data_IF_868815834960
#
_entry.id   IF_868815834960
#
_cell.length_a   1.000
_cell.length_b   1.000
_cell.length_c   1.000
_cell.angle_alpha   90.00
_cell.angle_beta   90.00
_cell.angle_gamma   90.00
#
_symmetry.space_group_name_H-M   'P 1'
#
loop_
_entity.id
_entity.type
_entity.pdbx_description
1 polymer ?
#
# COMPACT_ATOMS: atom_id res chain seq x y z
N UNK A 1 -23.55 -27.60 21.97
CA UNK A 1 -23.25 -26.29 21.29
C UNK A 1 -22.72 -26.74 19.96
N UNK A 2 -23.64 -26.15 18.35
CA UNK A 2 -23.10 -26.79 17.43
C UNK A 2 -21.93 -26.70 16.93
N UNK A 3 -21.15 -27.42 15.96
CA UNK A 3 -20.12 -27.29 15.30
C UNK A 3 -20.03 -26.11 14.43
N UNK A 4 -21.42 -26.20 14.30
CA UNK A 4 -21.64 -24.91 12.76
C UNK A 4 -21.44 -23.89 13.18
N UNK A 5 -21.33 -23.66 14.64
CA UNK A 5 -20.78 -21.77 14.88
C UNK A 5 -19.51 -21.60 15.41
N UNK A 6 -18.77 -22.63 14.86
CA UNK A 6 -17.29 -22.86 15.60
C UNK A 6 -16.49 -22.23 14.70
N UNK A 7 -16.92 -22.63 12.79
CA UNK A 7 -15.98 -22.12 11.51
C UNK A 7 -16.76 -21.11 10.94
N UNK A 8 -16.19 -19.64 11.02
CA UNK A 8 -16.29 -18.92 9.97
C UNK A 8 -16.10 -19.03 8.75
N UNK A 9 -16.77 -19.82 7.77
CA UNK A 9 -16.04 -20.16 6.59
C UNK A 9 -16.75 -18.64 5.30
N UNK A 10 -17.30 -17.74 6.29
CA UNK A 10 -17.94 -16.76 5.19
C UNK A 10 -16.53 -15.86 4.72
N UNK A 11 -14.90 -15.99 4.89
CA UNK A 11 -14.42 -15.43 3.92
C UNK A 11 -13.85 -16.44 3.01
N UNK A 12 -13.85 -17.82 2.85
CA UNK A 12 -14.01 -18.56 1.76
C UNK A 12 -14.94 -18.51 0.76
N UNK A 13 -16.18 -18.43 1.34
CA UNK A 13 -17.09 -17.97 0.65
C UNK A 13 -17.38 -16.50 -0.54
N UNK A 14 -16.99 -15.76 0.00
CA UNK A 14 -16.25 -13.99 -0.34
C UNK A 14 -15.64 -14.45 -1.43
N UNK A 15 -14.00 -15.36 -1.67
CA UNK A 15 -12.84 -16.02 -2.26
C UNK A 15 -13.74 -16.60 -3.83
N UNK A 16 -14.75 -17.16 -3.22
CA UNK A 16 -15.20 -18.20 -4.44
C UNK A 16 -16.42 -17.14 -5.55
N UNK A 17 -17.34 -16.15 -4.09
CA UNK A 17 -18.16 -15.09 -4.93
C UNK A 17 -17.70 -14.13 -5.74
N UNK A 18 -16.32 -13.91 -5.52
CA UNK A 18 -14.99 -12.66 -6.00
C UNK A 18 -15.01 -13.73 -7.30
N UNK A 19 -14.12 -15.00 -7.33
CA UNK A 19 -13.69 -15.46 -9.08
C UNK A 19 -14.96 -15.74 -9.52
N UNK A 20 -16.50 -16.12 -9.27
CA UNK A 20 -17.43 -15.93 -10.19
C UNK A 20 -18.44 -14.36 -10.63
N UNK A 21 -18.10 -13.48 -10.42
CA UNK A 21 -18.79 -12.48 -10.15
C UNK A 21 -18.32 -11.91 -11.79
N UNK A 22 -18.94 -11.47 -12.62
CA UNK A 22 -18.20 -10.60 -13.85
C UNK A 22 -17.89 -9.06 -13.27
N UNK A 23 -16.61 -8.80 -13.76
CA UNK A 23 -16.10 -8.01 -13.32
C UNK A 23 -16.46 -6.22 -13.91
N UNK A 24 -16.65 -5.91 -15.36
CA UNK A 24 -17.10 -5.01 -15.99
C UNK A 24 -17.65 -5.60 -17.23
N UNK A 25 -18.21 -5.36 -18.22
CA UNK A 25 -19.56 -4.12 -17.40
C UNK A 25 -20.17 -3.88 -16.58
N UNK A 26 -20.55 -4.90 -15.79
CA UNK A 26 -21.76 -5.29 -14.93
C UNK A 26 -21.33 -4.58 -13.73
N UNK A 27 -22.07 -3.96 -13.30
CA UNK A 27 -22.15 -3.71 -11.37
C UNK A 27 -21.83 -4.26 -10.41
N UNK A 28 -21.80 -6.06 -11.15
CA UNK A 28 -21.53 -6.87 -9.80
C UNK A 28 -20.56 -6.75 -8.87
N UNK A 29 -19.24 -6.39 -9.15
CA UNK A 29 -17.92 -6.17 -8.52
C UNK A 29 -18.57 -4.75 -7.23
N UNK A 30 -19.33 -3.90 -8.23
CA UNK A 30 -19.49 -2.79 -6.97
C UNK A 30 -20.38 -3.22 -6.14
N UNK A 31 -21.56 -4.34 -6.42
CA UNK A 31 -22.42 -4.88 -5.47
C UNK A 31 -21.53 -5.47 -4.14
N UNK A 32 -20.39 -6.32 -4.85
CA UNK A 32 -19.69 -7.54 -3.84
C UNK A 32 -18.57 -6.22 -2.83
N UNK A 33 -17.90 -4.66 -3.29
CA UNK A 33 -17.33 -4.62 -2.40
C UNK A 33 -18.26 -2.75 -1.56
N UNK A 34 -19.19 -2.84 -2.36
CA UNK A 34 -20.05 -1.81 -1.51
C UNK A 34 -20.25 -1.69 -0.04
N UNK A 35 -20.62 -3.32 0.29
CA UNK A 35 -21.10 -3.04 1.89
C UNK A 35 -19.92 -3.07 2.81
N UNK A 36 -18.51 -3.63 2.39
CA UNK A 36 -16.76 -3.03 2.76
C UNK A 36 -16.56 -1.76 2.89
N UNK A 37 -17.31 -1.13 1.75
CA UNK A 37 -16.69 0.34 1.83
C UNK A 37 -17.34 1.14 1.90
N UNK A 38 -18.95 0.70 2.91
CA UNK A 38 -19.95 1.48 3.32
C UNK A 38 -19.52 1.42 5.31
N UNK A 39 -18.93 0.14 5.45
CA UNK A 39 -18.43 0.13 6.77
C UNK A 39 -17.29 0.82 6.97
N UNK A 40 -16.57 0.62 6.25
CA UNK A 40 -14.88 1.67 5.89
C UNK A 40 -15.22 3.17 5.94
N UNK A 41 -16.25 3.40 5.67
CA UNK A 41 -16.29 5.10 5.39
C UNK A 41 -17.34 5.24 6.65
N UNK A 42 -17.91 4.65 7.34
CA UNK A 42 -19.19 4.57 8.56
C UNK A 42 -18.67 5.47 9.50
N UNK A 43 -18.84 6.36 10.14
CA UNK A 43 -17.99 7.04 11.58
C UNK A 43 -17.92 6.40 12.63
N UNK A 44 -18.38 5.29 12.50
CA UNK A 44 -18.03 4.00 13.94
C UNK A 44 -17.59 3.36 13.64
N UNK A 45 -16.51 3.41 13.00
CA UNK A 45 -15.52 2.46 12.43
C UNK A 45 -14.57 1.97 13.60
N UNK A 46 -14.44 0.53 14.44
CA UNK A 46 -13.82 -0.31 15.15
C UNK A 46 -12.54 -0.58 14.40
N UNK A 47 -11.16 -1.05 15.14
CA UNK A 47 -10.45 -1.47 14.28
C UNK A 47 -10.66 -2.89 14.36
N UNK A 48 -10.97 -3.70 14.78
CA UNK A 48 -11.54 -4.74 14.70
C UNK A 48 -12.43 -4.94 13.67
N UNK A 49 -13.58 -4.43 12.94
CA UNK A 49 -14.10 -4.34 11.65
C UNK A 49 -13.03 -4.16 10.84
N UNK A 50 -12.11 -2.99 10.98
CA UNK A 50 -11.27 -2.60 10.11
C UNK A 50 -10.36 -4.01 9.69
N UNK A 51 -10.30 -4.52 10.17
CA UNK A 51 -9.17 -5.82 10.78
C UNK A 51 -10.02 -7.00 9.50
N UNK A 52 -11.47 -6.90 10.23
CA UNK A 52 -12.18 -8.00 9.55
C UNK A 52 -12.92 -8.02 7.90
N UNK A 53 -12.78 -6.56 7.13
CA UNK A 53 -12.35 -5.74 5.83
C UNK A 53 -11.38 -5.78 5.20
N UNK A 54 -10.25 -5.65 5.84
CA UNK A 54 -9.43 -6.10 5.70
C UNK A 54 -8.98 -7.46 4.65
N UNK A 55 -9.17 -8.54 6.26
CA UNK A 55 -9.75 -9.70 5.08
C UNK A 55 -10.45 -10.28 4.19
N UNK A 56 -11.35 -9.86 4.03
CA UNK A 56 -12.65 -9.43 3.53
C UNK A 56 -12.28 -8.92 2.30
N UNK A 57 -11.30 -8.18 2.32
CA UNK A 57 -10.82 -7.40 0.82
C UNK A 57 -9.43 -8.14 0.15
N UNK A 58 -8.73 -8.43 1.27
CA UNK A 58 -7.35 -9.46 0.75
C UNK A 58 -8.10 -11.32 0.19
N UNK A 59 -8.95 -11.55 0.64
CA UNK A 59 -9.87 -12.37 -0.26
C UNK A 59 -10.85 -12.58 -1.29
N UNK A 60 -11.05 -10.66 -1.62
CA UNK A 60 -11.79 -10.38 -2.99
C UNK A 60 -10.36 -10.39 -4.24
N UNK A 61 -9.60 -9.96 -3.71
CA UNK A 61 -7.91 -9.73 -4.44
C UNK A 61 -7.84 -11.03 -4.99
N UNK A 62 -7.71 -12.30 -3.91
CA UNK A 62 -7.14 -13.63 -4.47
C UNK A 62 -8.51 -13.98 -5.17
N UNK A 63 -9.60 -13.94 -5.08
CA UNK A 63 -10.81 -14.27 -6.22
C UNK A 63 -10.39 -13.59 -7.44
N UNK A 64 -10.79 -12.23 -7.40
CA UNK A 64 -10.53 -11.34 -8.40
C UNK A 64 -9.78 -11.97 -9.62
N UNK A 65 -8.43 -11.71 -8.83
CA UNK A 65 -7.48 -12.26 -9.88
C UNK A 65 -7.37 -13.64 -10.42
N UNK A 66 -7.61 -14.67 -9.89
CA UNK A 66 -8.31 -15.60 -10.32
C UNK A 66 -9.36 -15.91 -11.40
N UNK A 67 -9.91 -14.57 -11.10
CA UNK A 67 -11.31 -14.97 -12.62
C UNK A 67 -11.24 -14.80 -13.71
N UNK A 68 -11.47 -15.86 -14.74
CA UNK A 68 -11.37 -15.61 -16.36
C UNK A 68 -12.24 -14.67 -16.99
N UNK A 69 -13.19 -13.75 -16.17
CA UNK A 69 -13.76 -12.42 -16.93
C UNK A 69 -12.83 -11.14 -16.51
N UNK A 70 -12.00 -11.44 -15.73
CA UNK A 70 -11.37 -10.15 -15.48
C UNK A 70 -10.28 -9.72 -16.93
N UNK A 71 -10.53 -8.27 -17.99
CA UNK A 71 -9.38 -8.23 -18.36
C UNK A 71 -8.74 -7.29 -18.35
N UNK A 72 -7.53 -7.39 -17.96
CA UNK A 72 -6.42 -6.50 -17.67
C UNK A 72 -6.67 -5.00 -18.07
N UNK A 73 -7.03 -4.39 -19.11
CA UNK A 73 -7.57 -2.99 -19.34
C UNK A 73 -8.51 -2.61 -18.18
N UNK A 74 -9.30 -3.29 -18.15
CA UNK A 74 -10.46 -2.55 -17.61
C UNK A 74 -10.38 -2.42 -15.86
N UNK A 75 -9.51 -3.64 -15.41
CA UNK A 75 -8.80 -4.00 -14.24
C UNK A 75 -8.05 -2.21 -13.81
N UNK A 76 -7.17 -2.28 -14.51
CA UNK A 76 -6.20 -1.12 -14.96
C UNK A 76 -7.50 0.13 -14.67
N UNK A 77 -8.26 0.60 -15.36
CA UNK A 77 -9.04 1.81 -15.04
C UNK A 77 -9.56 2.04 -13.91
N UNK A 78 -9.89 0.54 -13.66
CA UNK A 78 -11.09 0.75 -11.85
C UNK A 78 -9.71 0.69 -10.74
N UNK A 79 -8.96 0.04 -10.86
CA UNK A 79 -7.45 0.89 -10.12
C UNK A 79 -7.34 1.32 -10.05
N UNK A 80 -7.18 2.75 -11.29
CA UNK A 80 -6.80 3.82 -11.08
C UNK A 80 -7.38 4.84 -10.77
N UNK A 81 -9.15 4.69 -11.00
CA UNK A 81 -10.16 5.85 -10.70
C UNK A 81 -10.10 5.83 -9.08
N UNK A 82 -10.09 4.09 -8.30
CA UNK A 82 -9.72 4.10 -6.83
C UNK A 82 -8.72 4.72 -6.07
N UNK A 83 -7.78 4.68 -6.72
CA UNK A 83 -6.28 5.45 -6.43
C UNK A 83 -6.74 6.78 -6.46
N UNK A 84 -7.08 7.23 -7.34
CA UNK A 84 -7.09 8.71 -7.42
C UNK A 84 -8.53 9.47 -6.91
N UNK A 85 -9.07 8.67 -6.61
CA UNK A 85 -10.38 8.97 -5.63
C UNK A 85 -10.11 9.41 -4.13
N UNK A 86 -8.80 8.55 -3.78
CA UNK A 86 -8.65 8.27 -2.10
C UNK A 86 -6.81 8.89 -1.78
N UNK A 87 -6.62 9.15 -3.13
CA UNK A 87 -4.81 9.88 -2.95
C UNK A 87 -4.88 10.76 -1.93
N UNK A 88 -6.55 11.52 -2.12
CA UNK A 88 -5.85 12.91 -1.76
C UNK A 88 -6.64 13.38 -0.44
N UNK A 89 -6.88 11.86 0.19
CA UNK A 89 -7.52 11.47 1.50
C UNK A 89 -6.71 10.95 2.61
N UNK A 90 -5.72 10.52 1.49
CA UNK A 90 -4.30 9.84 2.50
C UNK A 90 -3.05 10.94 2.48
N UNK A 91 -3.40 11.86 2.37
CA UNK A 91 -2.72 13.04 3.38
C UNK A 91 -1.79 13.56 1.76
N UNK A 92 -2.35 13.02 0.29
CA UNK A 92 -0.74 13.65 -0.57
C UNK A 92 -1.94 14.56 -1.20
N UNK A 93 -0.98 15.62 -1.30
CA UNK A 93 -1.71 16.70 -2.45
C UNK A 93 -2.08 16.21 -3.87
N UNK A 94 -3.45 16.63 -4.10
CA UNK A 94 -3.71 16.27 -5.45
C UNK A 94 -2.86 16.07 -6.55
N UNK A 95 -2.10 15.51 -7.25
CA UNK A 95 -1.54 15.51 -8.32
C UNK A 95 -2.43 16.10 -9.83
N UNK A 96 -2.48 17.37 -9.72
CA UNK A 96 -3.18 17.95 -11.16
C UNK A 96 -4.91 17.64 -11.33
N UNK A 97 -5.83 18.88 -10.89
CA UNK A 97 -6.73 18.83 -11.39
C UNK A 97 -7.56 19.51 -10.35
N UNK A 98 -7.48 20.24 -9.91
CA UNK A 98 -8.75 21.05 -9.32
C UNK A 98 -10.06 21.68 -10.34
N UNK A 99 -10.65 20.57 -10.73
CA UNK A 99 -11.65 20.58 -11.35
C UNK A 99 -13.02 20.05 -10.89
N UNK A 100 -13.71 20.47 -10.46
CA UNK A 100 -15.49 20.39 -10.01
C UNK A 100 -15.21 18.70 -9.51
N UNK A 101 -15.72 18.53 -8.06
CA UNK A 101 -15.62 17.58 -7.30
C UNK A 101 -16.33 16.31 -8.07
N UNK A 102 -15.63 15.02 -8.88
CA UNK A 102 -16.75 14.43 -9.65
C UNK A 102 -17.17 13.29 -8.44
N UNK A 103 -18.17 12.55 -8.45
CA UNK A 103 -18.53 12.02 -7.27
C UNK A 103 -17.37 11.11 -7.11
N UNK A 104 -17.30 10.90 -6.04
CA UNK A 104 -15.78 9.38 -5.58
C UNK A 104 -17.16 8.49 -6.41
N UNK A 105 -15.70 7.02 -6.62
CA UNK A 105 -16.65 5.77 -6.59
C UNK A 105 -17.22 4.59 -5.68
N UNK A 106 -16.46 5.45 -4.17
CA UNK A 106 -17.29 4.96 -3.29
C UNK A 106 -18.38 5.71 -3.07
N UNK A 107 -19.44 6.87 -3.66
CA UNK A 107 -20.22 7.56 -3.86
C UNK A 107 -21.08 6.66 -4.74
N UNK A 108 -20.62 5.77 -5.90
CA UNK A 108 -20.76 5.38 -6.82
C UNK A 108 -21.57 3.64 -6.29
N UNK A 109 -20.41 3.35 -5.71
CA UNK A 109 -20.48 1.73 -4.81
C UNK A 109 -21.58 1.53 -3.51
N UNK A 110 -22.01 2.93 -2.97
CA UNK A 110 -22.65 2.94 -1.92
C UNK A 110 -24.02 3.16 -2.11
N UNK A 111 -24.64 3.29 -3.77
CA UNK A 111 -25.98 3.27 -4.02
C UNK A 111 -26.70 4.37 -3.30
N UNK A 112 -25.83 5.48 -2.75
CA UNK A 112 -26.00 6.94 -2.37
C UNK A 112 -26.81 7.58 -2.96
N UNK A 113 -26.59 7.95 -4.45
CA UNK A 113 -27.02 9.02 -5.28
C UNK A 113 -28.51 8.98 -5.53
N UNK A 114 -29.20 7.43 -5.50
CA UNK A 114 -30.57 7.56 -5.76
C UNK A 114 -31.35 7.84 -4.67
N UNK A 115 -30.65 8.18 -2.93
CA UNK A 115 -31.97 8.33 -2.19
C UNK A 115 -31.68 10.04 -1.93
N UNK A 116 -30.52 10.77 -2.16
CA UNK A 116 -29.49 11.90 -2.09
C UNK A 116 -30.07 13.20 -3.49
N UNK A 117 -30.35 12.23 -4.56
CA UNK A 117 -31.35 13.08 -5.79
C UNK A 117 -33.09 13.40 -5.71
N UNK A 118 -33.42 12.11 -4.87
CA UNK A 118 -34.68 12.35 -4.68
C UNK A 118 -35.30 12.70 -3.10
N UNK A 119 -34.37 13.10 -2.29
CA UNK A 119 -34.61 14.40 -1.03
C UNK A 119 -34.26 15.77 -1.76
N UNK A 120 -33.26 15.92 -2.76
CA UNK A 120 -33.25 17.28 -3.11
C UNK A 120 -34.44 17.81 -4.55
N UNK A 121 -35.06 16.84 -4.68
CA UNK A 121 -36.14 17.08 -5.68
C UNK A 121 -37.81 17.15 -4.25
N UNK A 122 -37.78 17.24 -3.82
CA UNK A 122 -39.31 17.39 -2.74
C UNK A 122 -38.67 18.48 -2.04
N UNK A 123 -39.63 19.26 -2.28
CA UNK A 123 -39.51 20.84 -1.87
C UNK A 123 -40.31 20.52 -0.40
N UNK A 124 -38.93 21.29 0.37
CA UNK A 124 -38.57 21.19 1.68
C UNK A 124 -40.03 21.79 2.66
N UNK A 125 -41.01 20.80 2.82
CA UNK A 125 -42.30 21.31 4.01
C UNK A 125 -41.14 21.45 4.94
N UNK A 126 -41.34 22.76 5.55
CA UNK A 126 -40.32 23.35 6.67
C UNK A 126 -40.98 23.38 7.26
N UNK A 127 -41.70 21.53 8.21
CA UNK A 127 -42.01 21.28 9.67
C UNK A 127 -40.56 21.00 10.90
N UNK A 128 -41.26 22.46 10.93
CA UNK A 128 -39.86 22.83 12.26
C UNK A 128 -39.69 21.57 13.53
N UNK A 129 -38.69 20.65 13.27
CA UNK A 129 -38.68 19.85 14.18
C UNK A 129 -38.27 20.44 15.37
N UNK A 130 -39.03 20.62 16.63
CA UNK A 130 -38.67 20.57 18.20
C UNK A 130 -37.47 19.57 18.28
N UNK A 131 -35.71 20.27 18.32
CA UNK A 131 -34.44 19.16 18.71
C UNK A 131 -35.00 19.51 19.88
N UNK A 132 -35.56 17.91 20.20
CA UNK A 132 -35.14 17.37 21.52
C UNK A 132 -33.88 17.93 22.50
N UNK A 133 -33.86 18.73 23.45
CA UNK A 133 -32.38 18.83 23.76
C UNK A 133 -31.79 18.07 24.09
N UNK A 134 -31.02 17.56 23.72
CA UNK A 134 -29.81 16.40 24.29
C UNK A 134 -29.27 16.95 24.91
N UNK A 135 -29.26 16.72 26.42
CA UNK A 135 -28.57 17.03 27.59
C UNK A 135 -27.29 16.66 27.30
N UNK A 136 -26.24 17.47 26.89
CA UNK A 136 -24.80 17.49 26.22
C UNK A 136 -23.57 17.20 28.21
N UNK A 137 -23.70 15.69 27.98
CA UNK A 137 -22.34 16.04 29.24
C UNK A 137 -21.30 16.28 29.04
N UNK A 138 -20.47 16.90 29.59
CA UNK A 138 -18.98 17.57 29.18
C UNK A 138 -18.57 16.61 28.55
N UNK A 139 -18.23 15.26 28.41
CA UNK A 139 -17.28 14.31 28.19
C UNK A 139 -17.68 14.04 26.73
N UNK A 140 -18.78 14.30 26.20
CA UNK A 140 -18.52 14.12 24.96
C UNK A 140 -17.98 15.17 24.11
N UNK A 141 -18.07 16.32 24.53
CA UNK A 141 -17.03 17.48 23.79
C UNK A 141 -15.81 17.20 23.52
N UNK A 142 -15.04 16.46 24.41
CA UNK A 142 -13.82 15.89 24.90
C UNK A 142 -13.33 15.65 23.56
N UNK A 143 -14.39 13.75 23.47
CA UNK A 143 -14.38 13.09 22.48
C UNK A 143 -14.06 13.89 21.00
N UNK A 144 -14.87 14.19 20.83
CA UNK A 144 -14.96 15.23 19.11
C UNK A 144 -13.61 15.83 18.95
N UNK A 145 -12.86 16.15 19.68
CA UNK A 145 -11.45 17.15 19.90
C UNK A 145 -10.21 16.51 19.08
N UNK A 146 -10.35 15.31 19.13
CA UNK A 146 -8.68 14.23 19.21
C UNK A 146 -9.13 12.79 18.55
N UNK A 147 -10.27 12.81 17.78
CA UNK A 147 -10.32 12.04 16.86
C UNK A 147 -10.08 12.49 15.48
N UNK A 148 -8.76 12.64 15.34
CA UNK A 148 -8.42 12.41 13.80
C UNK A 148 -9.20 11.05 13.13
N UNK A 149 -10.27 11.73 12.27
CA UNK A 149 -10.90 10.31 11.80
C UNK A 149 -9.81 9.56 10.88
N UNK A 150 -9.07 9.19 11.11
CA UNK A 150 -8.26 8.19 9.86
C UNK A 150 -9.17 7.76 9.19
N UNK A 151 -9.47 8.26 8.03
CA UNK A 151 -10.04 7.82 7.25
C UNK A 151 -10.36 6.33 6.36
N UNK A 152 -10.80 5.86 5.91
CA UNK A 152 -11.07 4.45 5.26
C UNK A 152 -10.33 4.83 4.03
N UNK A 153 -9.89 5.72 4.03
CA UNK A 153 -9.18 5.86 2.79
C UNK A 153 -7.73 4.74 2.28
N UNK A 154 -7.20 4.67 2.77
CA UNK A 154 -6.01 3.87 3.26
C UNK A 154 -5.85 2.17 2.79
N UNK A 155 -7.30 1.76 3.70
CA UNK A 155 -7.57 0.69 3.27
C UNK A 155 -8.67 0.13 1.72
N UNK A 156 -8.51 1.36 1.42
CA UNK A 156 -9.32 1.11 0.18
C UNK A 156 -8.20 1.31 -0.76
N UNK A 157 -6.90 2.25 -0.91
CA UNK A 157 -6.03 1.96 -1.40
C UNK A 157 -4.87 0.92 -1.43
N UNK A 158 -4.60 0.44 -0.31
CA UNK A 158 -4.90 -0.78 0.10
C UNK A 158 -4.58 -1.96 -0.84
N UNK A 159 -6.05 -1.93 -0.89
CA UNK A 159 -6.87 -2.85 -2.09
C UNK A 159 -6.47 -2.67 -3.29
N UNK A 160 -6.96 -1.12 -3.48
CA UNK A 160 -6.23 -1.39 -5.50
C UNK A 160 -4.71 -1.15 -6.01
N UNK A 161 -4.27 -1.36 -4.74
CA UNK A 161 -2.71 -1.44 -5.29
C UNK A 161 -2.05 -3.15 -4.78
N UNK A 162 -3.14 -3.76 -4.10
CA UNK A 162 -2.66 -5.19 -4.26
C UNK A 162 -3.85 -5.85 -4.96
N UNK A 163 -4.60 -5.26 -5.66
CA UNK A 163 -4.86 -5.92 -7.10
C UNK A 163 -3.90 -5.61 -8.14
N UNK A 164 -3.34 -4.04 -8.73
CA UNK A 164 -2.70 -4.00 -9.31
C UNK A 164 -1.23 -4.89 -9.33
N UNK A 165 -1.05 -4.94 -7.95
CA UNK A 165 0.10 -6.23 -7.43
C UNK A 165 -0.24 -7.54 -7.65
N UNK A 166 -1.25 -7.92 -7.81
CA UNK A 166 -1.36 -9.70 -8.14
C UNK A 166 -1.99 -9.33 -9.44
N UNK A 167 -2.33 -8.35 -10.15
CA UNK A 167 -1.98 -8.80 -11.58
C UNK A 167 -0.53 -8.58 -12.54
N UNK A 168 0.55 -7.78 -11.76
CA UNK A 168 1.53 -7.40 -12.21
C UNK A 168 2.30 -8.80 -12.27
N UNK A 169 1.97 -9.36 -10.74
CA UNK A 169 2.97 -10.56 -10.40
C UNK A 169 2.44 -11.83 -11.50
N UNK A 170 1.92 -12.08 -12.39
CA UNK A 170 0.63 -13.24 -12.85
C UNK A 170 1.48 -12.54 -14.70
N UNK A 171 2.19 -12.10 -14.57
CA UNK A 171 3.09 -11.58 -16.03
C UNK A 171 2.01 -11.66 -16.99
N UNK A 172 0.53 -11.68 -16.72
CA UNK A 172 -0.28 -10.76 -18.29
C UNK A 172 -0.06 -9.46 -18.62
N UNK A 173 0.43 -8.90 -17.78
CA UNK A 173 0.59 -7.09 -18.62
C UNK A 173 1.91 -6.50 -18.96
N UNK A 174 3.12 -7.56 -18.95
CA UNK A 174 4.72 -6.95 -19.33
C UNK A 174 4.64 -7.16 -20.92
N UNK A 175 4.01 -8.47 -21.18
CA UNK A 175 4.71 -8.86 -22.59
C UNK A 175 3.95 -8.73 -23.97
N UNK A 176 2.90 -8.49 -23.59
CA UNK A 176 2.12 -9.08 -24.91
C UNK A 176 1.06 -7.17 -25.37
N UNK A 177 1.28 -6.60 -24.91
CA UNK A 177 0.42 -5.29 -25.61
C UNK A 177 0.97 -3.88 -25.42
N UNK A 178 1.32 -3.05 -26.24
CA UNK A 178 1.88 -1.49 -26.06
C UNK A 178 0.82 -0.73 -25.08
N UNK A 179 -0.83 -1.36 -25.51
CA UNK A 179 -1.55 -0.24 -24.92
C UNK A 179 -1.86 -0.69 -23.32
N UNK A 180 -1.39 -1.96 -22.82
CA UNK A 180 -1.39 -1.84 -20.95
C UNK A 180 0.08 -1.15 -20.93
N UNK A 181 1.10 -0.87 -21.82
CA UNK A 181 2.27 -0.12 -21.01
C UNK A 181 1.90 1.25 -20.87
N UNK A 182 1.26 2.09 -21.98
CA UNK A 182 0.54 3.23 -22.28
C UNK A 182 -0.53 3.91 -20.93
N UNK A 183 -0.79 2.73 -20.26
CA UNK A 183 -1.96 2.78 -19.52
C UNK A 183 -1.19 2.53 -17.98
N UNK A 184 0.22 1.55 -18.30
CA UNK A 184 1.07 1.82 -16.86
C UNK A 184 1.54 3.30 -16.29
N UNK A 185 2.08 3.61 -17.40
CA UNK A 185 2.98 5.23 -17.68
C UNK A 185 2.14 6.03 -16.00
N UNK A 186 1.19 6.40 -16.23
CA UNK A 186 0.17 7.45 -15.19
C UNK A 186 0.57 6.57 -14.12
N UNK A 187 0.88 5.20 -13.56
CA UNK A 187 0.62 4.73 -12.53
C UNK A 187 2.09 5.09 -11.55
N UNK A 188 3.03 5.27 -12.33
CA UNK A 188 4.48 5.63 -12.07
C UNK A 188 4.43 7.01 -11.17
N UNK A 189 3.92 8.07 -11.97
CA UNK A 189 3.73 9.04 -10.95
C UNK A 189 2.83 9.20 -9.75
N UNK A 190 1.68 8.49 -9.80
CA UNK A 190 0.62 8.31 -8.98
C UNK A 190 1.52 7.72 -7.56
N UNK A 191 1.81 6.54 -8.12
CA UNK A 191 2.65 5.73 -6.76
C UNK A 191 4.20 6.04 -6.02
N UNK A 192 4.61 7.31 -6.77
CA UNK A 192 5.46 7.95 -6.47
C UNK A 192 5.43 8.96 -5.32
N UNK A 193 4.25 9.48 -5.87
CA UNK A 193 3.67 10.25 -4.70
C UNK A 193 3.03 9.76 -3.87
N UNK A 194 2.05 8.84 -3.72
CA UNK A 194 2.17 7.47 -2.50
C UNK A 194 3.22 7.28 -1.55
N UNK A 195 4.18 7.33 -2.15
CA UNK A 195 5.59 7.42 -1.38
C UNK A 195 6.23 8.24 -0.44
N UNK A 196 5.37 9.50 -0.97
CA UNK A 196 6.19 10.90 -0.36
C UNK A 196 4.97 11.20 0.66
N UNK A 197 3.69 10.93 0.48
CA UNK A 197 2.50 11.44 1.21
C UNK A 197 1.78 10.51 2.59
N UNK A 198 2.16 9.11 1.81
CA UNK A 198 1.27 8.37 2.80
C UNK A 198 1.93 7.73 4.29
N UNK A 199 1.43 7.87 5.26
CA UNK A 199 2.06 7.51 6.17
C UNK A 199 1.55 6.35 6.61
N UNK A 200 0.53 5.61 5.90
CA UNK A 200 0.27 3.66 6.22
C UNK A 200 1.43 3.05 5.45
N UNK A 201 2.41 2.08 6.22
CA UNK A 201 3.62 1.28 6.09
C UNK A 201 2.77 0.20 5.37
N UNK A 202 1.47 -0.36 5.31
CA UNK A 202 1.03 -1.22 4.24
C UNK A 202 0.65 -0.80 2.53
N UNK A 203 0.19 0.68 2.80
CA UNK A 203 0.66 1.08 1.27
C UNK A 203 1.35 1.10 1.01
N UNK A 204 2.53 1.83 1.71
CA UNK A 204 3.87 2.28 1.32
C UNK A 204 4.64 0.49 0.88
N UNK A 205 4.32 -0.43 1.68
CA UNK A 205 4.89 -1.69 0.79
C UNK A 205 4.11 -1.74 -0.25
N UNK A 206 2.75 -2.09 -0.64
CA UNK A 206 2.05 -2.24 -1.59
C UNK A 206 2.54 -1.13 -2.68
N UNK A 207 2.64 -0.05 -2.86
CA UNK A 207 3.44 0.84 -3.36
C UNK A 207 4.81 0.47 -4.26
N UNK A 208 5.28 -0.26 -3.14
CA UNK A 208 7.21 -0.07 -3.52
C UNK A 208 7.24 -1.61 -4.35
N UNK A 209 6.20 -2.48 -4.27
CA UNK A 209 6.01 -3.82 -4.99
C UNK A 209 5.64 -3.44 -6.13
N UNK A 210 4.83 -2.80 -6.69
CA UNK A 210 4.19 -2.94 -7.84
C UNK A 210 5.50 -1.67 -8.49
N UNK A 211 6.68 -0.78 -7.82
CA UNK A 211 7.11 -0.17 -8.58
C UNK A 211 8.41 -1.23 -8.99
N UNK A 212 8.70 -2.20 -7.97
CA UNK A 212 9.81 -3.39 -8.43
C UNK A 212 8.98 -4.33 -9.24
N UNK A 213 7.70 -4.43 -9.30
CA UNK A 213 7.21 -5.53 -10.78
C UNK A 213 7.32 -4.46 -12.02
N UNK A 214 7.18 -2.99 -12.23
CA UNK A 214 7.06 -2.68 -13.30
C UNK A 214 8.88 -2.20 -13.78
N UNK A 215 9.81 -2.23 -12.36
CA UNK A 215 11.03 -2.21 -13.04
C UNK A 215 11.82 -2.89 -14.05
N UNK A 216 11.21 -4.28 -14.79
CA UNK A 216 11.48 -5.08 -16.11
C UNK A 216 11.11 -4.20 -17.27
N UNK A 217 10.36 -3.77 -16.78
CA UNK A 217 9.13 -3.06 -17.89
C UNK A 217 9.66 -1.69 -18.66
N UNK A 218 10.54 -1.56 -20.11
CA UNK A 218 10.44 -0.80 -20.89
C UNK A 218 9.45 0.33 -21.19
N UNK A 219 9.47 1.67 -19.86
CA UNK A 219 8.63 2.75 -19.80
C UNK A 219 9.34 3.60 -19.99
N UNK A 220 8.88 4.75 -20.28
CA UNK A 220 9.05 6.19 -20.65
C UNK A 220 9.66 6.92 -19.66
N UNK A 221 9.28 7.06 -18.68
CA UNK A 221 8.62 7.48 -17.61
C UNK A 221 9.48 7.40 -16.20
N UNK A 222 10.27 6.11 -16.64
CA UNK A 222 11.17 5.49 -15.64
C UNK A 222 12.44 6.45 -15.36
N UNK A 223 12.65 7.27 -16.52
CA UNK A 223 13.99 8.52 -16.64
C UNK A 223 13.77 9.68 -15.22
N UNK A 224 13.08 9.89 -15.52
CA UNK A 224 12.14 10.84 -14.90
C UNK A 224 12.12 10.54 -13.36
N UNK A 225 10.89 9.40 -13.20
CA UNK A 225 10.43 9.27 -11.95
C UNK A 225 11.24 8.46 -10.63
N UNK A 226 12.03 7.49 -11.42
CA UNK A 226 13.06 6.58 -10.70
C UNK A 226 14.06 7.33 -9.74
N UNK A 227 14.80 7.87 -10.47
CA UNK A 227 15.84 9.28 -9.38
C UNK A 227 15.10 10.05 -8.23
N UNK A 228 13.89 10.08 -8.28
CA UNK A 228 13.58 10.54 -7.26
C UNK A 228 12.54 9.92 -6.11
N UNK A 229 11.82 8.82 -6.74
CA UNK A 229 11.79 7.57 -6.19
C UNK A 229 12.93 7.10 -4.94
N UNK A 230 14.32 6.42 -6.08
CA UNK A 230 15.38 6.15 -5.52
C UNK A 230 15.79 7.07 -3.96
N UNK A 231 15.17 8.29 -4.06
CA UNK A 231 15.86 8.65 -2.98
C UNK A 231 14.96 9.02 -2.13
N UNK A 232 13.72 8.92 -1.89
CA UNK A 232 12.77 8.79 -1.23
C UNK A 232 12.25 7.04 -0.49
N UNK A 233 12.79 6.22 -1.44
CA UNK A 233 13.12 5.09 -0.60
C UNK A 233 14.10 4.70 0.05
N UNK A 234 15.49 5.38 -0.29
CA UNK A 234 16.67 5.87 1.10
C UNK A 234 16.19 6.67 2.02
N UNK A 235 15.44 7.26 1.88
CA UNK A 235 14.67 8.45 3.25
C UNK A 235 13.94 7.04 3.94
N UNK A 236 13.10 6.49 3.42
CA UNK A 236 12.02 5.87 4.09
C UNK A 236 12.89 4.41 4.76
N UNK A 237 13.94 4.02 4.23
CA UNK A 237 14.94 2.98 4.86
C UNK A 237 15.48 3.36 6.32
N UNK A 238 16.41 4.82 5.92
CA UNK A 238 16.82 5.94 7.27
C UNK A 238 15.94 5.72 8.21
N UNK A 239 14.67 6.33 7.75
CA UNK A 239 13.64 6.72 8.69
C UNK A 239 13.22 5.37 9.77
N UNK A 240 13.14 3.98 8.70
CA UNK A 240 12.74 2.98 9.44
C UNK A 240 14.08 2.06 10.11
N UNK A 241 14.96 3.05 10.16
CA UNK A 241 16.37 2.29 10.94
C UNK A 241 16.54 3.05 12.10
N UNK A 242 16.23 4.27 12.26
CA UNK A 242 16.52 5.41 13.40
C UNK A 242 16.45 5.35 14.87
N UNK A 243 15.65 4.37 14.74
CA UNK A 243 14.98 3.81 16.09
C UNK A 243 15.76 3.52 17.32
N UNK A 244 16.71 2.84 16.83
CA UNK A 244 17.75 2.04 17.41
C UNK A 244 19.01 2.69 17.56
N UNK A 245 19.29 3.44 18.56
CA UNK A 245 20.39 4.38 19.27
C UNK A 245 21.25 4.94 18.41
N UNK A 246 21.32 6.34 19.62
CA UNK A 246 22.96 7.03 19.28
C UNK A 246 22.86 7.63 17.91
N UNK A 247 21.57 9.15 17.89
CA UNK A 247 22.78 10.46 17.78
C UNK A 247 21.44 11.36 18.68
N UNK A 248 21.94 12.43 19.56
CA UNK A 248 21.18 12.76 20.27
C UNK A 248 20.56 14.04 20.01
N UNK A 249 19.07 14.23 20.03
CA UNK A 249 18.76 15.28 20.59
C UNK A 249 17.18 14.92 20.60
N UNK A 250 17.00 15.17 22.50
CA UNK A 250 15.20 15.15 23.32
C UNK A 250 14.50 15.04 22.33
N UNK A 251 13.92 13.64 22.83
CA UNK A 251 12.57 13.46 23.49
C UNK A 251 12.30 11.74 23.39
N UNK A 252 11.80 11.57 24.83
CA UNK A 252 10.88 10.42 24.85
C UNK A 252 10.82 8.75 24.73
N UNK A 253 11.99 7.99 25.66
CA UNK A 253 11.59 7.01 25.77
C UNK A 253 9.98 6.13 26.11
N UNK A 254 9.72 5.65 24.44
CA UNK A 254 8.59 5.08 24.62
C UNK A 254 9.11 3.25 24.58
N UNK A 255 8.73 3.24 26.34
CA UNK A 255 8.61 1.46 27.15
C UNK A 255 7.27 1.33 26.55
N UNK A 256 7.30 0.47 25.03
CA UNK A 256 5.98 -0.04 24.13
C UNK A 256 6.66 -1.61 24.92
N UNK A 257 6.09 -2.32 25.01
CA UNK A 257 5.70 -3.21 25.54
C UNK A 257 5.04 -4.47 24.08
N UNK A 258 5.72 -5.60 23.69
CA UNK A 258 5.68 -6.18 22.48
C UNK A 258 4.63 -6.74 21.72
N UNK A 259 4.33 -7.04 20.28
CA UNK A 259 3.56 -7.27 19.89
C UNK A 259 2.86 -6.66 18.67
N UNK A 260 3.66 -6.60 17.26
CA UNK A 260 3.29 -5.94 16.10
C UNK A 260 3.29 -5.24 15.41
N UNK A 261 4.14 -4.08 15.55
CA UNK A 261 4.27 -2.95 15.42
C UNK A 261 6.20 -3.07 14.67
N UNK A 262 7.04 -4.30 15.73
CA UNK A 262 8.45 -4.20 15.06
C UNK A 262 8.35 -5.05 13.37
N UNK A 263 7.11 -5.92 13.06
CA UNK A 263 6.80 -6.65 11.91
C UNK A 263 6.97 -5.40 10.86
N UNK A 264 5.96 -4.51 10.94
CA UNK A 264 5.43 -4.04 9.93
C UNK A 264 6.53 -2.73 9.31
N UNK A 265 7.15 -2.25 10.29
CA UNK A 265 8.75 -1.70 9.98
C UNK A 265 9.95 -2.45 9.57
N UNK A 266 9.82 -3.95 9.42
CA UNK A 266 10.74 -4.64 8.99
C UNK A 266 10.15 -5.07 7.80
N UNK A 267 8.87 -5.05 7.95
CA UNK A 267 8.44 -5.99 6.29
C UNK A 267 8.45 -4.19 5.51
N UNK A 268 8.80 -2.76 5.64
CA UNK A 268 8.61 -2.19 5.07
C UNK A 268 10.14 -1.45 4.57
N UNK A 269 11.20 -1.84 5.25
CA UNK A 269 12.69 -1.75 5.32
C UNK A 269 12.60 -2.93 3.87
N UNK A 270 12.39 -4.53 4.30
CA UNK A 270 12.57 -5.58 3.25
C UNK A 270 11.84 -5.15 1.83
N UNK A 271 10.77 -4.70 2.00
CA UNK A 271 9.86 -4.04 1.08
C UNK A 271 11.52 -3.63 0.12
N UNK A 272 11.51 -2.29 0.97
CA UNK A 272 12.72 -1.07 0.43
C UNK A 272 13.66 -1.48 -0.45
N UNK A 273 14.02 -2.33 -0.20
CA UNK A 273 15.63 -3.21 -0.02
C UNK A 273 15.33 -4.02 -1.42
N UNK A 274 14.38 -4.75 -1.65
CA UNK A 274 14.08 -5.81 -2.42
C UNK A 274 13.92 -4.97 -4.04
N UNK A 275 13.18 -3.49 -3.81
CA UNK A 275 12.67 -2.86 -4.55
C UNK A 275 13.64 -2.33 -5.08
N UNK A 276 14.60 -1.72 -4.37
CA UNK A 276 16.29 -1.19 -4.67
C UNK A 276 17.35 -2.25 -5.38
N UNK A 277 17.15 -3.34 -5.02
CA UNK A 277 17.51 -4.34 -5.45
C UNK A 277 17.15 -4.82 -6.98
N UNK A 278 15.48 -4.57 -6.91
CA UNK A 278 15.33 -4.89 -8.35
C UNK A 278 16.06 -3.38 -9.42
N UNK A 279 16.00 -2.11 -9.09
CA UNK A 279 16.22 -1.23 -9.58
C UNK A 279 17.65 -1.25 -10.23
N UNK A 280 18.68 -1.69 -9.14
CA UNK A 280 19.90 -1.67 -9.51
C UNK A 280 20.22 -2.92 -10.46
N UNK A 281 19.37 -4.40 -10.40
CA UNK A 281 19.36 -5.29 -11.39
C UNK A 281 19.34 -4.42 -12.52
N UNK A 282 18.37 -3.87 -12.74
CA UNK A 282 17.33 -3.71 -13.96
C UNK A 282 17.69 -2.02 -14.69
N UNK A 283 18.55 -1.37 -14.28
CA UNK A 283 18.11 0.17 -14.25
C UNK A 283 19.57 0.78 -14.34
N UNK A 284 20.37 0.80 -15.06
CA UNK A 284 21.66 1.49 -15.46
C UNK A 284 21.55 2.56 -14.96
N UNK A 285 20.85 3.47 -15.72
CA UNK A 285 20.23 4.96 -15.07
C UNK A 285 20.80 5.34 -13.82
N UNK A 286 20.11 4.48 -12.66
CA UNK A 286 20.32 5.03 -11.00
C UNK A 286 21.68 5.07 -10.57
N UNK A 287 22.20 5.76 -10.44
CA UNK A 287 23.67 6.62 -9.95
C UNK A 287 22.87 6.66 -8.44
N UNK A 288 24.28 5.62 -7.20
CA UNK A 288 23.91 6.14 -6.19
C UNK A 288 25.55 6.64 -5.68
N UNK A 289 25.25 7.69 -4.98
CA UNK A 289 26.29 7.83 -4.63
C UNK A 289 27.42 6.73 -3.43
N UNK A 290 28.35 7.55 -3.33
CA UNK A 290 29.09 6.10 -2.78
C UNK A 290 28.91 6.51 -0.95
N UNK A 291 28.13 7.74 -0.33
CA UNK A 291 28.10 7.75 1.10
C UNK A 291 26.48 7.19 0.97
N UNK A 292 25.74 7.11 0.17
CA UNK A 292 24.41 6.25 0.11
C UNK A 292 24.58 4.81 0.03
N UNK A 293 25.89 4.61 -0.64
CA UNK A 293 25.91 2.66 -0.64
C UNK A 293 26.81 2.33 0.48
N UNK A 294 28.05 3.26 0.77
CA UNK A 294 28.31 3.05 2.74
C UNK A 294 26.96 2.97 3.56
N UNK A 295 26.43 3.79 3.96
CA UNK A 295 25.12 3.63 4.32
C UNK A 295 24.11 2.55 4.67
N UNK A 296 23.82 2.44 2.98
CA UNK A 296 23.19 1.07 2.81
C UNK A 296 24.31 -0.58 2.84
N UNK A 297 25.39 -0.12 2.92
CA UNK A 297 26.15 -1.68 3.07
C UNK A 297 26.68 -1.79 4.75
N UNK A 298 26.52 -1.08 5.89
CA UNK A 298 26.45 -0.68 7.17
C UNK A 298 25.08 -1.43 7.46
N UNK A 299 23.90 -1.28 6.84
CA UNK A 299 22.66 -1.56 7.35
C UNK A 299 22.23 -3.15 6.79
N UNK A 300 23.14 -3.39 5.35
CA UNK A 300 23.15 -4.91 5.11
C UNK A 300 24.14 -5.56 6.07
N UNK A 301 25.04 -5.30 6.69
CA UNK A 301 25.77 -5.81 7.37
C UNK A 301 25.01 -5.83 8.77
N UNK A 302 24.20 -5.38 9.07
CA UNK A 302 23.61 -5.45 10.08
C UNK A 302 22.03 -6.34 9.95
N UNK A 303 21.20 -6.36 8.88
CA UNK A 303 20.55 -7.09 8.29
C UNK A 303 20.34 -8.54 8.17
N UNK A 304 22.07 -8.63 7.50
CA UNK A 304 22.43 -9.87 7.50
C UNK A 304 22.40 -11.21 8.63
N UNK A 305 22.59 -10.73 10.11
CA UNK A 305 22.53 -11.47 10.85
C UNK A 305 20.75 -11.60 11.64
N UNK A 306 20.16 -11.16 11.02
CA UNK A 306 18.57 -11.44 10.86
C UNK A 306 18.06 -12.10 10.13
N UNK A 307 17.37 -13.22 10.83
CA UNK A 307 16.95 -14.28 9.66
C UNK A 307 15.70 -13.64 8.88
N UNK A 308 15.07 -12.87 9.53
CA UNK A 308 13.85 -12.59 8.61
C UNK A 308 14.12 -11.54 7.68
N UNK A 309 15.55 -10.75 7.95
CA UNK A 309 15.75 -9.46 6.95
C UNK A 309 16.68 -10.10 5.46
N UNK A 310 17.53 -11.10 6.29
CA UNK A 310 18.63 -11.61 5.74
C UNK A 310 18.51 -12.31 4.16
N UNK A 311 17.40 -12.34 3.49
CA UNK A 311 17.15 -12.76 2.04
C UNK A 311 17.23 -11.70 1.25
N UNK A 312 16.38 -10.81 2.01
CA UNK A 312 16.60 -9.27 1.25
C UNK A 312 18.24 -8.29 0.88
N UNK A 313 18.50 -8.66 2.18
CA UNK A 313 20.00 -8.10 2.40
C UNK A 313 21.02 -9.30 1.34
N UNK A 314 20.83 -10.33 1.17
CA UNK A 314 21.58 -11.29 0.44
C UNK A 314 21.48 -10.78 -0.93
N UNK A 315 20.52 -10.50 -1.12
CA UNK A 315 19.60 -9.98 -2.50
C UNK A 315 20.18 -8.76 -3.01
N UNK A 316 20.38 -7.75 -1.98
CA UNK A 316 21.19 -6.29 -2.34
C UNK A 316 22.41 -6.66 -2.98
N UNK A 317 23.47 -6.90 -1.78
CA UNK A 317 24.62 -7.37 -1.58
C UNK A 317 24.51 -7.83 -3.10
N UNK A 318 23.93 -8.63 -3.71
CA UNK A 318 24.65 -9.69 -4.82
C UNK A 318 23.80 -8.87 -5.93
N UNK A 319 22.98 -7.84 -5.55
CA UNK A 319 23.56 -6.81 -6.69
C UNK A 319 24.60 -5.62 -7.11
N UNK A 320 24.92 -5.60 -5.72
CA UNK A 320 26.07 -4.84 -5.88
C UNK A 320 26.91 -4.88 -6.91
N UNK A 321 27.24 -6.21 -5.73
CA UNK A 321 28.54 -7.00 -6.39
C UNK A 321 28.06 -6.77 -8.02
N UNK A 322 27.25 -7.80 -8.25
CA UNK A 322 27.06 -7.69 -10.11
C UNK A 322 27.18 -6.39 -10.74
N UNK A 323 26.94 -5.06 -9.98
CA UNK A 323 27.27 -4.09 -11.04
C UNK A 323 28.44 -3.16 -10.58
N UNK A 324 29.63 -4.19 -9.57
CA UNK A 324 31.30 -4.03 -9.71
C UNK A 324 31.50 -2.64 -8.90
N UNK A 325 30.43 -2.42 -7.96
CA UNK A 325 30.56 -0.71 -7.33
C UNK A 325 31.70 -1.20 -6.14
N UNK A 326 33.00 -0.85 -6.88
CA UNK A 326 34.57 -1.21 -5.50
C UNK A 326 34.33 -0.06 -4.46
N UNK A 327 34.14 -0.09 -3.22
CA UNK A 327 33.91 0.77 -1.88
C UNK A 327 34.66 -0.20 -0.80
N UNK A 328 35.12 0.51 0.11
CA UNK A 328 36.07 -0.71 0.77
C UNK A 328 35.50 -1.12 2.04
N UNK A 329 34.15 -0.62 2.17
CA UNK A 329 33.07 -1.16 2.90
C UNK A 329 32.37 -2.88 2.32
N UNK A 330 32.42 -3.06 0.92
CA UNK A 330 32.03 -4.58 0.29
C UNK A 330 33.04 -5.18 1.06
N UNK A 331 34.12 -5.23 0.85
CA UNK A 331 35.23 -6.69 1.30
C UNK A 331 34.79 -6.50 2.99
N UNK A 332 34.66 -5.46 4.17
CA UNK A 332 34.35 -6.02 5.28
C UNK A 332 33.37 -6.73 5.54
N UNK A 333 31.87 -6.54 4.73
CA UNK A 333 30.71 -7.41 4.65
C UNK A 333 30.99 -8.81 4.42
N UNK A 334 32.27 -8.83 3.11
CA UNK A 334 32.34 -10.13 2.69
C UNK A 334 32.91 -11.14 3.55
N UNK A 335 33.65 -10.65 4.29
CA UNK A 335 34.31 -11.08 5.38
C UNK A 335 33.32 -11.97 6.34
N UNK A 336 32.60 -10.76 7.14
CA UNK A 336 31.63 -10.75 7.51
C UNK A 336 30.78 -12.38 6.98
N UNK A 337 30.13 -12.43 5.92
CA UNK A 337 29.96 -13.39 5.10
C UNK A 337 30.32 -14.94 4.87
N UNK A 338 31.48 -14.57 4.95
CA UNK A 338 32.34 -15.56 4.70
C UNK A 338 32.16 -16.24 6.34
N UNK A 339 32.36 -15.69 7.68
CA UNK A 339 32.38 -16.24 9.11
C UNK A 339 31.03 -16.64 9.04
N UNK A 340 29.66 -16.19 8.38
CA UNK A 340 28.42 -16.79 8.85
C UNK A 340 28.52 -17.78 7.87
N UNK A 341 29.08 -18.17 6.21
CA UNK A 341 28.77 -19.26 6.07
C UNK A 341 29.82 -20.30 6.73
N UNK A 342 30.89 -20.19 7.66
CA UNK A 342 31.56 -21.31 8.19
C UNK A 342 30.59 -21.62 8.97
N UNK A 343 29.67 -20.62 9.79
CA UNK A 343 29.16 -21.00 11.15
C UNK A 343 28.23 -21.68 10.88
N UNK A 344 27.71 -21.72 9.93
CA UNK A 344 25.92 -22.15 9.45
C UNK A 344 26.19 -23.54 9.21
N UNK A 345 27.41 -23.46 8.64
CA UNK A 345 28.12 -25.21 7.97
C UNK A 345 28.34 -26.27 9.24
N UNK A 346 28.08 -26.17 10.42
CA UNK A 346 28.23 -26.42 11.62
C UNK A 346 27.01 -26.71 12.45
#
# INVERSE_FOLDING_TARGET
QLKESRTCRSYDTYEILARCVPFLPSPAVHALLGPIVGVLESPHRTPKKVVIMREMLRRAVTGLSANPTVRTPHLLVYVRVLVDDNVGNTGAASLGQRGRAKPRVTKWLLNKESHESERLRRPAIDNMKVQAEVKLTGRDRYKRGKASQKSGAPTIVWFALSLLNAVLKRGRVATSSPRIRGMLEPFEATLAALLKSSRDNDVLVSSLRALAYMAPLPLSTHATVLPKATKTVLKLIEQSTGDDGVTGSGGRKGKGKGGGIGSSRSELCSASLRTLTAWMRLVDRVKISDNQLRALLVLVADDLRVGERQSAAFSLLRAIIARRLVVPEVYDVMDSVADMLVRSLR
#
